data_IF_020348506528
#
_entry.id   IF_020348506528
#
_cell.length_a   1.000
_cell.length_b   1.000
_cell.length_c   1.000
_cell.angle_alpha   90.00
_cell.angle_beta   90.00
_cell.angle_gamma   90.00
#
_symmetry.space_group_name_H-M   'P 1'
#
loop_
_entity.id
_entity.type
_entity.pdbx_description
1 polymer ?
#
# COMPACT_ATOMS: atom_id res chain seq x y z
N UNK A 1 12.04 18.10 9.57
CA UNK A 1 10.53 18.03 10.32
C UNK A 1 10.54 16.64 10.60
N UNK A 2 10.73 15.35 9.60
CA UNK A 2 10.83 13.92 10.60
C UNK A 2 11.73 13.35 11.65
N UNK A 3 12.99 14.10 11.40
CA UNK A 3 14.42 13.98 12.50
C UNK A 3 13.35 14.37 13.53
N UNK A 4 13.20 15.86 14.08
CA UNK A 4 12.78 16.56 14.77
C UNK A 4 11.64 15.87 15.66
N UNK A 5 10.47 15.48 14.91
CA UNK A 5 9.27 14.94 15.27
C UNK A 5 9.45 13.53 15.98
N UNK A 6 10.25 12.71 15.60
CA UNK A 6 10.70 11.14 15.78
C UNK A 6 11.63 10.97 16.05
N UNK A 7 12.75 11.33 16.65
CA UNK A 7 14.23 11.69 17.16
C UNK A 7 14.13 10.29 17.35
N UNK A 8 13.99 8.90 17.79
CA UNK A 8 14.69 8.05 17.84
C UNK A 8 14.52 6.61 16.19
N UNK A 9 13.57 7.45 15.90
CA UNK A 9 13.09 6.47 14.34
C UNK A 9 13.83 7.37 13.06
N UNK A 10 14.74 6.71 12.53
CA UNK A 10 15.31 6.94 11.36
C UNK A 10 14.08 6.49 10.09
N UNK A 11 13.50 7.97 9.99
CA UNK A 11 12.33 8.07 8.79
C UNK A 11 12.92 8.70 7.86
N UNK A 12 13.24 8.27 6.73
CA UNK A 12 13.40 8.57 4.94
C UNK A 12 12.73 8.72 4.50
N UNK A 13 12.48 9.69 3.98
CA UNK A 13 11.41 10.37 2.73
C UNK A 13 11.27 9.25 1.85
N UNK A 14 9.92 8.40 1.60
CA UNK A 14 9.74 7.41 0.20
C UNK A 14 9.63 8.33 -1.23
N UNK A 15 9.53 7.64 -2.10
CA UNK A 15 9.21 8.22 -3.29
C UNK A 15 8.44 9.52 -3.28
N UNK A 16 6.92 8.87 -2.97
CA UNK A 16 5.61 9.57 -2.90
C UNK A 16 5.41 11.21 -2.42
N UNK A 17 7.32 11.34 -1.38
CA UNK A 17 6.71 12.50 -0.99
C UNK A 17 7.51 13.73 -1.46
N UNK A 18 8.27 13.12 -2.85
CA UNK A 18 8.97 14.13 -4.15
C UNK A 18 8.34 14.30 -5.02
N UNK A 19 7.50 12.89 -5.50
CA UNK A 19 6.28 12.93 -6.31
C UNK A 19 5.08 13.97 -6.24
N UNK A 20 4.66 13.80 -4.73
CA UNK A 20 4.06 14.86 -4.63
C UNK A 20 4.20 16.37 -5.09
N UNK A 21 5.68 16.99 -4.89
CA UNK A 21 6.11 18.08 -5.20
C UNK A 21 5.96 17.96 -6.60
N UNK A 22 6.14 17.15 -7.23
CA UNK A 22 6.57 17.14 -8.99
C UNK A 22 5.15 17.26 -9.26
N UNK A 23 3.62 16.51 -8.73
CA UNK A 23 2.90 16.80 -9.63
C UNK A 23 2.10 17.90 -9.31
N UNK A 24 2.52 18.58 -8.32
CA UNK A 24 1.46 20.14 -7.95
C UNK A 24 2.36 20.36 -9.01
N UNK A 25 3.95 20.88 -9.24
CA UNK A 25 4.61 21.70 -9.96
C UNK A 25 4.30 21.56 -11.45
N UNK A 26 3.90 20.14 -11.77
CA UNK A 26 2.98 19.97 -13.13
C UNK A 26 1.55 20.13 -13.46
N UNK A 27 0.82 20.36 -12.41
CA UNK A 27 -0.14 21.04 -12.83
C UNK A 27 -1.29 20.18 -12.34
N UNK A 28 -0.90 19.32 -11.78
CA UNK A 28 -2.26 18.30 -11.30
C UNK A 28 -2.83 18.88 -10.13
N UNK A 29 -4.31 18.71 -10.35
CA UNK A 29 -4.96 18.82 -8.77
C UNK A 29 -4.85 17.98 -8.00
N UNK A 30 -4.96 17.63 -6.75
CA UNK A 30 -4.23 16.84 -5.76
C UNK A 30 -4.94 16.02 -5.22
N UNK A 31 -6.64 15.76 -5.71
CA UNK A 31 -7.37 14.79 -6.03
C UNK A 31 -6.85 13.77 -7.06
N UNK A 32 -5.99 14.49 -7.70
CA UNK A 32 -5.57 13.45 -9.12
C UNK A 32 -4.57 12.64 -8.92
N UNK A 33 -3.82 12.84 -7.64
CA UNK A 33 -1.85 12.44 -7.31
C UNK A 33 -2.46 11.00 -7.12
N UNK A 34 -3.43 10.38 -6.76
CA UNK A 34 -3.45 9.28 -6.45
C UNK A 34 -3.92 7.99 -8.10
N UNK A 35 -4.78 9.03 -9.09
CA UNK A 35 -4.73 8.68 -10.40
C UNK A 35 -3.59 8.95 -10.93
N UNK A 36 -3.17 9.85 -11.07
CA UNK A 36 -1.88 9.54 -11.66
C UNK A 36 -0.85 8.18 -11.48
N UNK A 37 -0.51 8.16 -9.73
CA UNK A 37 -0.01 7.12 -9.45
C UNK A 37 -0.31 5.64 -10.02
N UNK A 38 -1.78 5.60 -10.13
CA UNK A 38 -2.39 4.31 -10.62
C UNK A 38 -1.89 3.95 -11.64
N UNK A 39 -1.81 4.88 -12.61
CA UNK A 39 -1.60 5.20 -14.08
C UNK A 39 -0.33 3.89 -14.24
N UNK A 40 0.78 4.95 -13.62
CA UNK A 40 2.15 4.67 -13.80
C UNK A 40 2.52 3.11 -12.97
N UNK A 41 1.25 2.57 -12.12
CA UNK A 41 1.59 0.96 -11.30
C UNK A 41 0.60 0.29 -12.51
N UNK A 42 -0.32 0.64 -13.21
CA UNK A 42 -1.28 -0.47 -14.01
C UNK A 42 -0.09 -1.30 -14.74
N UNK A 43 0.88 -1.35 -15.26
CA UNK A 43 1.78 -2.01 -16.26
C UNK A 43 2.36 -3.11 -14.91
N UNK A 44 2.62 -2.76 -13.62
CA UNK A 44 3.48 -3.93 -12.70
C UNK A 44 2.03 -4.71 -12.37
N UNK A 45 0.57 -4.00 -12.00
CA UNK A 45 -0.15 -4.59 -11.31
C UNK A 45 -0.72 -5.98 -12.25
N UNK A 46 -0.78 -5.40 -14.02
CA UNK A 46 -1.40 -6.57 -14.96
C UNK A 46 -0.34 -7.67 -14.90
N UNK A 47 0.96 -7.25 -15.22
CA UNK A 47 2.07 -8.19 -14.87
C UNK A 47 2.19 -9.43 -13.51
N UNK A 48 1.51 -8.75 -12.71
CA UNK A 48 1.73 -9.54 -11.14
C UNK A 48 0.58 -9.94 -11.50
N UNK A 49 -0.31 -10.31 -11.81
CA UNK A 49 -1.97 -10.76 -11.55
C UNK A 49 -1.58 -11.78 -12.88
N UNK A 50 -0.47 -11.79 -14.05
CA UNK A 50 -0.30 -13.15 -14.71
C UNK A 50 0.33 -14.06 -14.30
N UNK A 51 1.81 -13.17 -13.79
CA UNK A 51 2.39 -14.06 -12.69
C UNK A 51 1.92 -14.52 -11.99
N UNK A 52 0.40 -14.31 -11.01
CA UNK A 52 0.03 -15.28 -10.25
C UNK A 52 -0.77 -16.31 -10.45
N UNK A 53 -1.50 -15.87 -12.00
CA UNK A 53 -2.40 -16.60 -12.98
C UNK A 53 -1.60 -17.89 -12.81
N UNK A 54 -0.17 -18.04 -13.35
CA UNK A 54 0.56 -18.87 -13.96
C UNK A 54 0.81 -19.81 -12.76
N UNK A 55 0.95 -19.30 -11.61
CA UNK A 55 1.22 -20.26 -10.49
C UNK A 55 -0.50 -21.08 -10.26
N UNK A 56 -1.24 -21.29 -10.53
CA UNK A 56 -2.60 -21.48 -10.54
C UNK A 56 -2.91 -22.12 -8.72
N UNK A 57 -1.88 -21.43 -8.26
CA UNK A 57 -2.07 -21.35 -6.48
C UNK A 57 -3.09 -20.03 -5.94
N UNK A 58 -4.48 -20.52 -5.24
CA UNK A 58 -5.60 -19.82 -3.70
C UNK A 58 -4.68 -19.07 -2.97
N UNK A 59 -4.31 -17.99 -2.96
CA UNK A 59 -3.99 -16.91 -1.88
C UNK A 59 -4.90 -17.27 -0.54
N UNK A 60 -4.42 -18.14 0.12
CA UNK A 60 -5.77 -18.34 1.36
C UNK A 60 -4.90 -18.40 2.75
N UNK A 61 -4.50 -17.45 3.30
CA UNK A 61 -3.93 -17.56 4.71
C UNK A 61 -5.25 -18.14 6.24
N UNK A 62 -4.32 -18.59 7.01
CA UNK A 62 -5.15 -18.68 8.19
C UNK A 62 -5.08 -17.51 9.30
N UNK A 63 -6.14 -17.46 10.26
CA UNK A 63 -6.00 -16.95 11.32
C UNK A 63 -6.20 -17.51 12.52
N UNK A 64 -5.24 -16.90 13.50
CA UNK A 64 -5.68 -17.38 14.62
C UNK A 64 -6.70 -16.65 15.66
N UNK A 65 -7.75 -17.27 15.91
CA UNK A 65 -8.95 -16.84 16.84
C UNK A 65 -8.44 -16.60 18.21
N UNK A 66 -8.31 -15.17 18.52
CA UNK A 66 -7.80 -14.41 20.27
C UNK A 66 -9.34 -14.17 21.12
N UNK A 67 -9.96 -14.58 20.22
CA UNK A 67 -11.83 -13.86 21.17
C UNK A 67 -12.11 -14.85 22.69
N UNK A 68 -13.17 -14.67 22.70
CA UNK A 68 -13.30 -15.49 23.81
C UNK A 68 -14.06 -16.67 23.32
N UNK A 69 -13.95 -17.56 23.91
CA UNK A 69 -14.23 -19.25 24.01
C UNK A 69 -15.42 -19.25 23.82
N UNK A 70 -16.96 -19.32 22.88
CA UNK A 70 -18.04 -19.46 23.15
C UNK A 70 -18.22 -20.02 24.07
N UNK A 71 -19.86 -19.92 24.98
CA UNK A 71 -20.21 -20.85 26.27
C UNK A 71 -20.83 -21.71 25.44
N UNK A 72 -20.17 -23.00 25.47
CA UNK A 72 -20.48 -24.26 24.31
C UNK A 72 -21.36 -25.04 25.89
N UNK A 73 -22.65 -24.71 26.04
CA UNK A 73 -23.76 -25.21 26.94
C UNK A 73 -24.91 -24.28 26.80
N UNK A 74 -25.76 -25.55 26.01
CA UNK A 74 -27.26 -25.69 26.50
C UNK A 74 -26.99 -27.43 25.97
#
# INVERSE_FOLDING_TARGET
VLRVAKPQRSIQTNVEFYTALLLEAAGFPKEAFSNVFAAGRVAGWIAHAREQQATGRLIRPQSRYVGPVPDLVA
#
